data_IF_264614127429
#
_entry.id   IF_264614127429
#
_cell.length_a   1.000
_cell.length_b   1.000
_cell.length_c   1.000
_cell.angle_alpha   90.00
_cell.angle_beta   90.00
_cell.angle_gamma   90.00
#
_symmetry.space_group_name_H-M   'P 1'
#
loop_
_entity.id
_entity.type
_entity.pdbx_description
1 polymer ?
#
# COMPACT_ATOMS: atom_id res chain seq x y z
N UNK A 1 42.88 -17.63 37.59
CA UNK A 1 41.91 -17.23 37.40
C UNK A 1 42.38 -16.76 35.80
N UNK A 2 42.44 -17.74 34.73
CA UNK A 2 42.63 -16.89 33.43
C UNK A 2 41.38 -16.47 32.87
N UNK A 3 41.63 -14.35 32.82
CA UNK A 3 40.06 -13.80 32.19
C UNK A 3 40.37 -14.22 30.67
N UNK A 4 41.86 -14.59 29.89
CA UNK A 4 41.55 -15.47 28.47
C UNK A 4 40.00 -16.33 28.62
N UNK A 5 39.89 -17.42 29.07
CA UNK A 5 38.87 -18.27 29.08
C UNK A 5 37.35 -18.14 29.57
N UNK A 6 37.29 -17.37 30.17
CA UNK A 6 36.17 -16.37 30.79
C UNK A 6 35.60 -15.29 29.46
N UNK A 7 36.54 -14.70 29.06
CA UNK A 7 36.68 -13.94 27.75
C UNK A 7 35.74 -14.37 26.62
N UNK A 8 36.63 -15.37 26.69
CA UNK A 8 36.76 -16.73 24.91
C UNK A 8 35.06 -17.56 25.22
N UNK A 9 34.60 -18.01 26.45
CA UNK A 9 33.05 -18.04 26.74
C UNK A 9 32.02 -17.50 26.82
N UNK A 10 32.08 -15.86 27.13
CA UNK A 10 31.57 -15.13 26.80
C UNK A 10 31.27 -14.58 25.67
N UNK A 11 32.31 -14.37 24.35
CA UNK A 11 32.18 -14.18 22.94
C UNK A 11 31.36 -15.04 22.43
N UNK A 12 32.01 -16.66 22.64
CA UNK A 12 31.23 -17.86 22.32
C UNK A 12 29.49 -17.72 22.79
N UNK A 13 29.10 -17.70 23.77
CA UNK A 13 28.00 -17.57 24.11
C UNK A 13 27.32 -16.87 23.01
N UNK A 14 27.56 -15.50 23.38
CA UNK A 14 27.26 -14.13 22.48
C UNK A 14 27.01 -14.55 20.93
N UNK A 15 27.92 -15.16 20.28
CA UNK A 15 28.05 -15.31 18.92
C UNK A 15 27.01 -16.58 18.32
N UNK A 16 27.11 -17.26 19.44
CA UNK A 16 25.76 -18.51 19.15
C UNK A 16 24.83 -17.75 19.23
N UNK A 17 24.11 -16.70 20.55
CA UNK A 17 22.65 -15.80 20.25
C UNK A 17 22.80 -15.36 19.27
N UNK A 18 23.57 -14.38 18.51
CA UNK A 18 23.57 -13.48 17.24
C UNK A 18 23.43 -14.33 15.93
N UNK A 19 24.15 -15.38 16.14
CA UNK A 19 23.86 -16.75 14.93
C UNK A 19 22.27 -17.12 14.65
N UNK A 20 22.13 -17.17 15.94
CA UNK A 20 20.55 -17.96 16.22
C UNK A 20 19.38 -16.81 15.53
N UNK A 21 19.56 -15.84 16.50
CA UNK A 21 19.00 -14.50 16.02
C UNK A 21 18.76 -14.37 14.44
N UNK A 22 20.09 -14.24 14.00
CA UNK A 22 20.61 -13.56 12.80
C UNK A 22 19.76 -14.90 11.21
N UNK A 23 19.89 -16.42 11.75
CA UNK A 23 18.88 -17.04 11.01
C UNK A 23 17.42 -17.03 11.03
N UNK A 24 17.07 -16.44 12.18
CA UNK A 24 15.53 -16.00 12.09
C UNK A 24 15.34 -15.38 11.71
N UNK A 25 15.80 -13.77 11.35
CA UNK A 25 15.90 -12.59 10.76
C UNK A 25 15.73 -13.40 9.44
N UNK A 26 16.71 -14.11 8.64
CA UNK A 26 16.51 -14.96 7.43
C UNK A 26 15.30 -15.25 7.09
N UNK A 27 14.48 -16.12 8.07
CA UNK A 27 13.98 -16.85 7.90
C UNK A 27 12.30 -15.75 7.52
N UNK A 28 12.51 -15.19 8.31
CA UNK A 28 11.48 -14.43 8.43
C UNK A 28 11.37 -13.27 7.10
N UNK A 29 12.51 -12.58 6.95
CA UNK A 29 12.85 -12.27 5.75
C UNK A 29 12.31 -13.04 4.43
N UNK A 30 12.88 -13.93 4.10
CA UNK A 30 12.55 -15.19 2.98
C UNK A 30 10.55 -15.18 2.80
N UNK A 31 10.03 -15.07 3.99
CA UNK A 31 8.75 -15.53 4.34
C UNK A 31 8.16 -14.10 4.01
N UNK A 32 8.66 -12.99 4.19
CA UNK A 32 8.15 -11.60 3.66
C UNK A 32 8.15 -11.35 2.54
N UNK A 33 9.31 -11.77 1.43
CA UNK A 33 9.55 -11.94 0.23
C UNK A 33 8.92 -12.42 -0.51
N UNK A 34 8.29 -13.50 -0.05
CA UNK A 34 7.63 -14.49 -0.88
C UNK A 34 6.08 -14.29 -1.19
N UNK A 35 5.96 -13.29 -0.24
CA UNK A 35 4.41 -12.96 -0.49
C UNK A 35 4.37 -12.25 -1.57
N UNK A 36 2.93 -12.67 -2.17
CA UNK A 36 2.33 -12.31 -3.24
C UNK A 36 1.75 -10.82 -3.26
N UNK A 37 1.85 -10.01 -4.77
CA UNK A 37 1.08 -8.96 -4.98
C UNK A 37 0.55 -8.62 -6.13
N UNK A 38 0.19 -7.32 -6.34
CA UNK A 38 -0.73 -7.52 -7.95
C UNK A 38 0.47 -6.64 -8.75
N UNK A 39 1.00 -6.45 -9.49
CA UNK A 39 1.32 -5.43 -10.48
C UNK A 39 1.03 -4.80 -11.50
N UNK A 40 0.12 -3.92 -12.40
CA UNK A 40 -0.34 -3.14 -13.22
C UNK A 40 0.82 -3.69 -14.42
N UNK A 41 0.10 -4.63 -15.76
CA UNK A 41 0.46 -4.73 -16.92
C UNK A 41 -0.04 -4.66 -17.70
N UNK A 42 0.07 -3.63 -18.72
CA UNK A 42 -0.32 -2.90 -19.51
C UNK A 42 -0.68 -3.82 -20.93
N UNK A 43 0.12 -5.22 -20.88
CA UNK A 43 0.52 -6.34 -21.85
C UNK A 43 -0.70 -7.21 -22.12
N UNK A 44 -1.24 -6.92 -20.68
CA UNK A 44 -1.88 -8.66 -20.36
C UNK A 44 -3.97 -7.92 -20.43
N UNK A 45 -4.59 -8.72 -21.09
CA UNK A 45 -5.75 -8.76 -20.83
C UNK A 45 -7.15 -8.27 -19.69
N UNK A 46 -5.86 -8.80 -18.56
CA UNK A 46 -6.48 -9.11 -17.62
C UNK A 46 -6.04 -7.61 -16.41
N UNK A 47 -5.26 -6.94 -17.26
CA UNK A 47 -4.57 -5.29 -16.13
C UNK A 47 -3.41 -5.54 -15.47
N UNK A 48 -3.68 -6.98 -14.51
CA UNK A 48 -2.75 -7.26 -13.42
C UNK A 48 -2.13 -8.41 -13.73
N UNK A 49 -0.48 -8.31 -13.50
CA UNK A 49 0.00 -9.49 -12.97
C UNK A 49 0.46 -9.98 -11.68
N UNK A 50 0.30 -11.04 -11.15
CA UNK A 50 0.94 -11.83 -10.01
C UNK A 50 2.03 -11.61 -9.88
N UNK A 51 2.47 -11.08 -8.54
CA UNK A 51 4.03 -11.23 -8.45
C UNK A 51 4.61 -11.26 -7.05
N UNK A 52 5.89 -11.64 -6.82
CA UNK A 52 6.33 -11.67 -5.47
C UNK A 52 6.91 -10.21 -4.94
N UNK A 53 6.60 -10.23 -3.87
CA UNK A 53 7.49 -8.85 -3.21
C UNK A 53 9.06 -8.86 -3.38
N UNK A 54 9.63 -9.78 -3.58
CA UNK A 54 10.71 -10.10 -4.43
C UNK A 54 11.24 -9.37 -5.65
N UNK A 55 10.11 -9.10 -6.25
CA UNK A 55 10.40 -9.35 -7.85
C UNK A 55 9.89 -7.84 -8.39
N UNK A 56 9.00 -6.96 -7.13
CA UNK A 56 9.16 -5.46 -7.59
C UNK A 56 10.13 -4.49 -7.59
N UNK A 57 9.92 -3.82 -8.82
CA UNK A 57 10.99 -2.75 -9.20
C UNK A 57 10.28 -1.34 -8.67
N UNK A 58 10.99 -0.36 -8.47
CA UNK A 58 10.94 1.33 -8.56
C UNK A 58 10.13 1.24 -9.81
N UNK A 59 9.02 2.28 -10.13
CA UNK A 59 8.08 2.62 -10.93
C UNK A 59 6.89 1.64 -11.21
N UNK A 60 6.78 0.49 -10.61
CA UNK A 60 5.81 -0.22 -10.67
C UNK A 60 4.21 0.22 -10.21
N UNK A 61 3.68 0.04 -10.87
CA UNK A 61 2.01 0.16 -10.30
C UNK A 61 1.65 -0.67 -9.37
N UNK A 62 1.56 -1.21 -8.14
CA UNK A 62 0.60 -1.88 -7.68
C UNK A 62 -0.99 -1.66 -6.62
N UNK A 63 -1.50 -2.99 -7.07
CA UNK A 63 -3.07 -2.78 -6.26
C UNK A 63 -2.86 -3.50 -5.58
N UNK A 64 -3.29 -2.50 -4.24
CA UNK A 64 -3.15 -3.52 -2.71
C UNK A 64 -4.86 -3.16 -2.10
N UNK A 65 -4.93 -4.40 -1.68
CA UNK A 65 -6.42 -4.90 -1.06
C UNK A 65 -6.41 -4.08 -0.04
N UNK A 66 -7.62 -4.14 0.35
CA UNK A 66 -8.38 -3.79 2.04
C UNK A 66 -7.46 -5.22 2.75
N UNK A 67 -6.79 -4.67 3.85
CA UNK A 67 -6.56 -5.77 4.68
C UNK A 67 -4.76 -6.53 4.35
N UNK A 68 -4.24 -5.74 3.25
CA UNK A 68 -2.79 -6.07 2.89
C UNK A 68 -2.00 -5.29 3.35
N UNK A 69 -0.68 -5.69 3.56
CA UNK A 69 0.36 -5.59 4.01
C UNK A 69 0.90 -4.85 2.70
N UNK A 70 1.61 -3.13 2.42
CA UNK A 70 2.31 -2.79 1.16
C UNK A 70 3.41 -2.95 1.47
N UNK A 71 4.15 -3.91 0.12
CA UNK A 71 5.07 -4.38 0.38
C UNK A 71 6.57 -3.73 0.06
N UNK A 72 6.24 -2.22 -0.51
CA UNK A 72 7.64 -1.67 -0.69
C UNK A 72 6.60 0.54 -0.30
N UNK A 73 7.42 1.34 -0.42
CA UNK A 73 7.02 2.84 -0.11
C UNK A 73 6.72 2.97 -1.48
N UNK A 74 5.30 3.22 -1.48
CA UNK A 74 4.34 3.70 -2.74
C UNK A 74 3.79 5.34 -2.63
N UNK A 75 3.59 5.95 -3.78
CA UNK A 75 2.77 7.48 -3.93
C UNK A 75 1.59 6.75 -4.43
N UNK A 76 0.68 7.23 -3.84
CA UNK A 76 -1.00 6.88 -3.50
C UNK A 76 -0.86 7.76 -4.95
N UNK A 77 -1.96 6.54 -6.29
CA UNK A 77 -1.99 7.83 -7.17
C UNK A 77 -3.94 7.40 -6.97
N UNK A 78 -4.60 6.63 -6.74
CA UNK A 78 -6.30 6.55 -6.84
C UNK A 78 -6.13 5.92 -6.10
N UNK A 79 -7.66 6.48 -5.23
CA UNK A 79 -8.72 5.56 -4.16
C UNK A 79 -9.71 5.65 -4.85
N UNK A 80 -10.46 4.52 -4.92
CA UNK A 80 -11.76 4.78 -5.08
C UNK A 80 -12.90 5.17 -4.09
N UNK A 81 -14.05 6.05 -4.65
CA UNK A 81 -14.58 6.15 -3.36
C UNK A 81 -15.42 5.67 -2.90
N UNK A 82 -15.55 5.29 -1.47
CA UNK A 82 -16.39 4.18 -0.92
C UNK A 82 -18.00 4.28 -1.28
N UNK A 83 -18.74 5.51 -1.46
CA UNK A 83 -19.94 5.61 -1.94
C UNK A 83 -20.14 5.32 -3.39
N UNK A 84 -18.90 5.22 -4.31
CA UNK A 84 -19.35 4.49 -5.61
C UNK A 84 -19.40 2.83 -5.67
N UNK A 85 -18.85 2.28 -4.89
CA UNK A 85 -18.85 0.98 -4.40
C UNK A 85 -20.43 0.59 -3.88
N UNK A 86 -20.83 1.74 -3.37
CA UNK A 86 -22.27 1.07 -2.36
C UNK A 86 -23.32 1.69 -3.51
N UNK A 87 -23.23 2.48 -4.09
CA UNK A 87 -23.76 2.89 -5.46
C UNK A 87 -23.93 1.84 -6.79
N UNK A 88 -22.71 0.99 -6.97
CA UNK A 88 -22.73 -0.10 -8.26
C UNK A 88 -23.21 -1.04 -7.33
N UNK A 89 -22.98 -1.48 -6.20
CA UNK A 89 -23.19 -2.83 -5.67
C UNK A 89 -24.94 -2.97 -5.27
N UNK A 90 -25.53 -1.54 -4.83
CA UNK A 90 -26.62 -1.57 -4.91
C UNK A 90 -27.17 -1.64 -6.09
N UNK A 91 -27.07 -1.14 -7.10
CA UNK A 91 -27.87 -0.97 -8.41
C UNK A 91 -27.71 -2.34 -9.26
N UNK A 92 -25.92 -2.93 -9.06
CA UNK A 92 -25.92 -4.25 -9.45
C UNK A 92 -26.60 -5.51 -8.66
N UNK A 93 -27.39 -5.74 -7.57
CA UNK A 93 -28.00 -6.19 -6.64
C UNK A 93 -29.21 -6.00 -6.85
N UNK A 94 -29.45 -4.82 -7.45
CA UNK A 94 -30.82 -4.48 -8.11
C UNK A 94 -31.64 -5.56 -9.26
N UNK A 95 -30.21 -5.43 -9.82
CA UNK A 95 -30.22 -5.71 -11.44
C UNK A 95 -29.87 -7.23 -11.44
N UNK A 96 -29.47 -7.88 -10.52
CA UNK A 96 -29.72 -9.32 -9.84
C UNK A 96 -30.37 -10.01 -9.09
N UNK A 97 -31.50 -9.32 -8.47
CA UNK A 97 -33.05 -9.41 -7.77
C UNK A 97 -33.66 -9.18 -9.13
N UNK A 98 -33.86 -8.57 -10.15
CA UNK A 98 -34.19 -8.88 -11.59
C UNK A 98 -34.36 -10.35 -12.26
N UNK A 99 -33.32 -10.89 -12.35
CA UNK A 99 -33.01 -12.30 -12.22
C UNK A 99 -33.09 -13.13 -11.12
N UNK A 100 -34.04 -13.22 -10.25
CA UNK A 100 -34.07 -14.25 -9.31
C UNK A 100 -33.54 -14.98 -8.87
N UNK A 101 -32.23 -14.80 -8.60
CA UNK A 101 -31.60 -15.50 -6.84
C UNK A 101 -30.80 -14.72 -6.06
N UNK A 102 -31.35 -15.03 -4.72
CA UNK A 102 -31.37 -14.25 -4.15
C UNK A 102 -30.92 -15.17 -2.84
N UNK A 103 -29.42 -15.57 -2.28
CA UNK A 103 -28.82 -16.00 -1.73
C UNK A 103 -27.52 -14.88 -0.96
N UNK A 104 -27.83 -14.80 -0.06
CA UNK A 104 -26.28 -14.49 1.09
C UNK A 104 -27.31 -13.66 2.28
N UNK A 105 -27.79 -14.46 3.54
CA UNK A 105 -28.23 -13.79 4.91
C UNK A 105 -27.03 -13.84 5.64
N UNK A 106 -25.76 -13.59 5.71
CA UNK A 106 -24.89 -13.35 6.62
C UNK A 106 -24.31 -12.12 7.09
N UNK A 107 -24.79 -11.80 7.67
CA UNK A 107 -24.06 -10.35 8.49
C UNK A 107 -23.19 -9.03 7.85
N UNK A 108 -23.37 -8.16 7.71
CA UNK A 108 -22.58 -6.83 7.64
C UNK A 108 -21.70 -6.50 8.64
N UNK A 109 -20.79 -6.40 8.65
CA UNK A 109 -19.75 -5.36 9.43
C UNK A 109 -20.49 -4.06 9.38
N UNK A 110 -20.54 -3.85 10.95
CA UNK A 110 -21.17 -2.35 11.00
C UNK A 110 -19.83 -1.39 10.04
N UNK A 111 -20.37 -0.63 9.24
CA UNK A 111 -19.70 0.37 8.70
C UNK A 111 -20.34 2.08 8.94
N UNK A 112 -19.91 2.86 9.43
CA UNK A 112 -19.70 3.86 9.71
C UNK A 112 -21.04 4.59 9.10
N UNK A 113 -22.14 5.48 9.11
CA UNK A 113 -22.90 5.79 7.72
C UNK A 113 -22.05 7.16 7.65
N UNK A 114 -21.36 7.88 6.94
CA UNK A 114 -20.37 8.63 6.57
C UNK A 114 -21.54 9.35 5.42
N UNK A 115 -22.85 9.42 5.43
CA UNK A 115 -23.21 10.61 4.65
C UNK A 115 -22.81 12.10 4.54
N UNK A 116 -21.41 12.32 4.08
CA UNK A 116 -21.39 13.50 4.00
C UNK A 116 -21.06 13.70 2.38
N UNK A 117 -21.89 14.77 1.42
CA UNK A 117 -21.02 14.85 0.35
C UNK A 117 -20.04 15.72 0.14
N UNK A 118 -19.76 16.03 1.42
CA UNK A 118 -18.11 16.82 1.01
C UNK A 118 -17.21 16.38 1.89
N UNK A 119 -17.27 14.50 1.92
CA UNK A 119 -16.35 13.47 2.18
C UNK A 119 -15.02 13.49 1.16
N UNK A 120 -13.60 13.79 1.44
CA UNK A 120 -12.93 14.01 0.64
C UNK A 120 -12.46 12.86 -0.66
N UNK A 121 -12.86 13.10 -1.66
CA UNK A 121 -12.75 11.90 -2.59
C UNK A 121 -10.69 11.60 -2.73
N UNK A 122 -10.73 10.14 -2.65
CA UNK A 122 -9.30 10.19 -3.23
C UNK A 122 -8.47 9.80 -1.06
N UNK A 123 -9.32 9.55 -0.51
CA UNK A 123 -8.69 9.27 0.88
C UNK A 123 -8.56 7.86 1.30
N UNK A 124 -7.26 6.88 1.71
CA UNK A 124 -7.51 5.61 2.53
C UNK A 124 -7.30 5.84 3.86
N UNK A 125 -7.02 4.69 4.44
CA UNK A 125 -6.92 4.49 6.02
C UNK A 125 -5.91 3.90 6.23
N UNK A 126 -4.42 3.99 7.14
CA UNK A 126 -3.71 2.89 7.19
C UNK A 126 -3.14 2.86 8.51
N UNK A 127 -2.99 1.51 9.08
CA UNK A 127 -2.47 1.16 10.16
C UNK A 127 -0.90 0.99 10.11
N UNK A 128 -0.42 1.59 10.95
CA UNK A 128 1.31 1.77 11.22
C UNK A 128 1.57 1.12 12.54
N UNK A 129 0.89 0.48 12.87
CA UNK A 129 0.57 -0.92 14.23
C UNK A 129 2.65 -1.85 13.81
N UNK A 130 2.95 -1.68 12.87
CA UNK A 130 4.20 -2.53 12.56
C UNK A 130 5.34 -1.19 12.30
N UNK A 131 5.16 -0.41 12.55
CA UNK A 131 6.25 0.75 12.01
C UNK A 131 6.46 1.45 13.72
N UNK A 132 5.57 1.84 14.21
CA UNK A 132 5.50 2.97 15.16
C UNK A 132 4.95 2.30 16.46
N UNK A 133 4.28 1.26 16.35
CA UNK A 133 3.43 0.49 17.39
C UNK A 133 2.01 1.83 17.58
N UNK A 134 1.81 2.05 16.43
CA UNK A 134 0.10 2.87 17.30
C UNK A 134 -0.51 2.05 16.36
N UNK A 135 -2.18 2.20 17.47
CA UNK A 135 -3.10 1.19 17.17
C UNK A 135 -4.27 2.41 16.37
N UNK A 136 -3.74 3.66 15.97
CA UNK A 136 -4.85 4.87 15.39
C UNK A 136 -4.54 4.50 14.16
N UNK A 137 -5.47 4.96 13.03
CA UNK A 137 -5.64 4.48 11.96
C UNK A 137 -5.30 6.44 11.31
N UNK A 138 -4.06 5.76 10.40
CA UNK A 138 -4.04 7.67 10.01
C UNK A 138 -4.18 7.40 8.61
N UNK A 139 -5.01 8.82 8.20
CA UNK A 139 -5.41 9.16 6.69
C UNK A 139 -4.37 9.70 5.91
N UNK A 140 -4.42 8.97 4.68
CA UNK A 140 -3.90 9.44 3.63
C UNK A 140 -4.44 9.72 2.35
N UNK A 141 -4.14 10.61 1.32
CA UNK A 141 -4.40 11.17 0.33
C UNK A 141 -4.16 10.69 -1.18
N UNK A 142 -4.26 10.25 -1.59
CA UNK A 142 -3.80 10.54 -3.06
C UNK A 142 -4.00 12.04 -3.74
N UNK A 143 -2.85 12.30 -4.56
CA UNK A 143 -2.82 13.25 -5.64
C UNK A 143 -4.44 14.18 -6.09
N UNK A 144 -4.70 14.88 -5.88
CA UNK A 144 -6.17 15.03 -6.74
C UNK A 144 -5.83 15.59 -8.00
N UNK A 145 -4.93 15.94 -8.77
CA UNK A 145 -4.46 15.83 -10.08
C UNK A 145 -4.61 14.17 -10.79
N UNK A 146 -4.07 13.27 -10.53
CA UNK A 146 -3.97 11.69 -10.37
C UNK A 146 -5.24 11.27 -10.72
N UNK A 147 -6.10 11.68 -9.99
CA UNK A 147 -7.82 10.60 -9.45
C UNK A 147 -8.84 11.31 -10.74
N UNK A 148 -8.35 12.33 -11.66
CA UNK A 148 -9.35 13.24 -12.73
C UNK A 148 -8.69 12.64 -14.09
N UNK A 149 -7.50 12.27 -13.96
CA UNK A 149 -7.07 11.49 -15.20
C UNK A 149 -7.48 9.53 -15.25
N UNK A 150 -7.92 9.19 -14.20
CA UNK A 150 -8.01 7.40 -13.92
C UNK A 150 -9.28 7.19 -13.35
N UNK A 151 -10.09 6.52 -14.50
CA UNK A 151 -11.72 6.20 -14.71
C UNK A 151 -11.52 4.93 -14.72
N UNK A 152 -10.06 4.04 -15.61
CA UNK A 152 -9.76 2.76 -15.91
C UNK A 152 -8.66 2.38 -15.84
N UNK A 153 -8.47 0.77 -15.67
CA UNK A 153 -7.73 0.49 -15.26
C UNK A 153 -6.34 0.68 -16.56
N UNK A 154 -6.75 0.79 -17.20
CA UNK A 154 -5.57 0.77 -18.63
C UNK A 154 -4.90 2.58 -18.25
N UNK A 155 -5.89 3.47 -18.07
CA UNK A 155 -5.73 4.90 -17.79
C UNK A 155 -4.09 4.95 -16.94
N UNK A 156 -3.76 3.98 -16.12
CA UNK A 156 -2.96 3.99 -15.46
C UNK A 156 -1.59 4.15 -15.96
N UNK A 157 -1.12 2.90 -17.40
CA UNK A 157 0.04 2.84 -17.72
C UNK A 157 0.23 4.13 -18.64
N UNK A 158 -0.81 5.25 -18.95
CA UNK A 158 -0.63 5.70 -19.69
C UNK A 158 -0.28 7.16 -18.67
N UNK A 159 -0.21 7.50 -17.49
CA UNK A 159 -0.47 8.26 -16.47
C UNK A 159 0.45 9.15 -16.93
N UNK A 160 1.26 10.64 -17.41
CA UNK A 160 1.96 11.31 -17.60
C UNK A 160 2.68 12.19 -16.57
N UNK A 161 4.28 11.72 -16.03
CA UNK A 161 4.64 12.20 -15.20
C UNK A 161 5.86 12.17 -14.50
N UNK A 162 6.42 12.77 -13.57
CA UNK A 162 7.43 12.10 -13.26
C UNK A 162 7.68 12.59 -11.59
N UNK A 163 8.05 11.44 -11.09
CA UNK A 163 7.86 11.70 -9.40
C UNK A 163 9.53 11.74 -9.15
N UNK A 164 10.13 12.90 -7.88
CA UNK A 164 11.14 12.69 -7.67
C UNK A 164 10.89 13.08 -6.26
N UNK A 165 11.64 12.13 -5.50
CA UNK A 165 11.78 12.02 -4.01
C UNK A 165 13.12 12.02 -3.34
N UNK A 166 13.11 12.38 -2.31
CA UNK A 166 14.58 12.38 -1.24
C UNK A 166 14.71 10.68 -1.27
N UNK A 167 16.27 10.81 -0.84
CA UNK A 167 17.10 9.74 -0.77
C UNK A 167 15.78 8.72 0.72
N UNK A 168 16.08 7.21 0.89
CA UNK A 168 15.63 7.29 1.83
C UNK A 168 16.36 7.64 3.18
N UNK A 169 15.60 7.61 4.09
CA UNK A 169 15.86 8.42 5.44
C UNK A 169 15.03 7.52 6.38
N UNK A 170 15.61 7.65 7.83
CA UNK A 170 15.12 6.92 9.13
C UNK A 170 14.19 7.54 9.89
N UNK A 171 13.61 8.94 9.65
CA UNK A 171 12.55 9.38 9.85
C UNK A 171 11.22 8.98 9.26
N UNK A 172 10.44 8.15 9.53
CA UNK A 172 9.38 7.79 9.36
C UNK A 172 8.36 9.02 9.15
N UNK A 173 8.05 9.86 9.88
CA UNK A 173 7.14 10.83 9.96
C UNK A 173 7.54 11.91 9.11
N UNK A 174 8.41 11.97 7.74
CA UNK A 174 8.88 13.22 7.54
C UNK A 174 9.30 11.89 5.93
N UNK A 175 8.28 12.98 4.89
CA UNK A 175 8.80 12.36 3.01
C UNK A 175 8.29 13.55 2.45
N UNK A 176 9.54 13.71 1.56
CA UNK A 176 9.62 15.08 0.40
C UNK A 176 9.56 14.78 -0.48
N UNK A 177 8.75 14.52 -1.45
CA UNK A 177 9.17 14.86 -2.85
C UNK A 177 8.33 15.52 -3.70
N UNK A 178 8.05 15.31 -4.96
CA UNK A 178 7.16 15.87 -5.65
C UNK A 178 6.90 15.16 -7.20
N UNK A 179 5.63 15.74 -7.71
CA UNK A 179 5.52 14.77 -8.81
C UNK A 179 5.28 16.20 -9.90
N UNK A 180 5.98 16.18 -10.90
CA UNK A 180 6.10 16.47 -12.09
C UNK A 180 5.25 16.49 -13.57
N UNK A 181 3.88 16.55 -13.44
CA UNK A 181 2.50 15.94 -14.30
C UNK A 181 2.88 16.49 -16.00
N UNK A 182 3.96 15.90 -16.71
CA UNK A 182 4.13 16.72 -17.89
C UNK A 182 4.30 17.97 -18.23
N UNK A 183 4.30 17.90 -19.84
CA UNK A 183 4.56 19.51 -20.52
C UNK A 183 3.11 20.43 -19.99
N UNK A 184 4.30 21.78 -19.41
CA UNK A 184 3.99 22.98 -18.67
C UNK A 184 3.14 22.60 -17.16
N UNK A 185 3.01 21.65 -16.49
CA UNK A 185 2.46 21.51 -15.60
C UNK A 185 3.05 22.09 -14.26
N UNK A 186 2.34 22.89 -12.79
CA UNK A 186 2.82 23.26 -11.87
C UNK A 186 3.08 22.08 -11.25
N UNK A 187 4.37 21.89 -10.49
CA UNK A 187 5.19 20.68 -10.00
C UNK A 187 4.18 20.97 -8.88
N UNK A 188 3.62 19.75 -8.00
CA UNK A 188 2.80 19.36 -6.81
C UNK A 188 3.79 18.72 -6.08
N UNK A 189 4.18 19.67 -4.52
CA UNK A 189 4.74 18.91 -3.53
C UNK A 189 4.03 17.50 -3.11
N UNK A 190 4.90 16.56 -2.70
CA UNK A 190 4.53 15.13 -2.03
C UNK A 190 5.02 14.87 -0.58
N UNK A 191 4.19 15.00 -0.02
CA UNK A 191 4.22 14.87 1.17
C UNK A 191 4.13 13.91 2.18
N UNK A 192 4.17 13.02 3.22
CA UNK A 192 4.19 12.02 4.22
C UNK A 192 2.74 11.56 3.61
N UNK A 193 1.33 12.67 3.46
CA UNK A 193 0.35 12.76 3.51
C UNK A 193 0.08 11.85 2.04
N UNK A 194 0.89 11.86 1.32
CA UNK A 194 0.35 11.26 0.38
C UNK A 194 1.16 9.82 0.04
N UNK A 195 2.16 9.31 0.68
CA UNK A 195 2.53 8.27 0.90
C UNK A 195 2.35 7.07 1.75
N UNK A 196 2.45 6.00 1.19
CA UNK A 196 2.25 4.72 2.29
C UNK A 196 3.83 3.76 2.03
N UNK A 197 4.09 3.60 3.81
CA UNK A 197 5.48 3.33 3.53
C UNK A 197 4.92 2.19 3.62
N UNK A 198 6.03 0.62 3.38
CA UNK A 198 6.44 -0.62 3.62
C UNK A 198 5.82 -1.09 5.09
N UNK A 199 5.32 -1.61 4.60
CA UNK A 199 4.27 -2.96 6.20
C UNK A 199 3.11 -2.04 6.64
N UNK A 200 2.82 -1.12 6.25
CA UNK A 200 1.36 -0.03 6.59
C UNK A 200 0.02 -1.28 6.33
N UNK A 201 -0.92 -1.44 6.34
CA UNK A 201 -1.43 -1.91 6.44
C UNK A 201 -2.98 -1.32 6.16
N UNK A 202 -3.59 -1.57 4.72
CA UNK A 202 -4.41 -0.74 3.96
C UNK A 202 -5.90 -1.07 5.27
N UNK A 203 -6.35 0.08 5.23
CA UNK A 203 -7.82 0.08 5.49
C UNK A 203 -9.14 0.78 5.41
N UNK A 204 -10.29 0.36 5.57
CA UNK A 204 -11.47 0.88 5.29
C UNK A 204 -11.65 1.26 3.48
N UNK A 205 -10.59 1.02 2.74
CA UNK A 205 -10.70 0.76 1.30
C UNK A 205 -10.84 -0.74 0.95
N UNK A 206 -11.54 -0.87 -0.46
CA UNK A 206 -11.32 -1.99 -0.74
C UNK A 206 -10.19 -2.44 -1.83
N UNK A 207 -9.47 -1.41 -2.11
CA UNK A 207 -8.32 -1.72 -2.90
C UNK A 207 -7.56 -0.05 -2.99
N UNK A 208 -6.80 0.21 -3.45
CA UNK A 208 -5.69 1.46 -3.58
C UNK A 208 -4.87 1.36 -5.15
N UNK A 209 -4.60 1.86 -5.69
CA UNK A 209 -3.55 1.90 -6.64
C UNK A 209 -2.33 3.00 -6.42
N UNK A 210 -0.92 2.51 -5.84
CA UNK A 210 -0.04 2.84 -6.00
C UNK A 210 1.26 2.97 -6.51
N UNK A 211 1.93 3.80 -6.90
CA UNK A 211 3.43 3.70 -7.82
C UNK A 211 4.44 3.41 -6.59
N UNK A 212 5.34 2.72 -7.08
CA UNK A 212 6.66 1.89 -6.46
C UNK A 212 7.32 3.00 -6.25
N UNK A 213 8.08 4.07 -5.30
CA UNK A 213 9.17 4.98 -5.25
C UNK A 213 10.49 4.22 -4.80
N UNK A 214 10.83 3.16 -3.73
CA UNK A 214 11.71 2.73 -3.57
C UNK A 214 10.80 1.11 -2.63
N UNK A 215 11.67 0.19 -2.75
CA UNK A 215 11.76 -1.29 -2.79
C UNK A 215 13.01 -1.47 -2.03
#
# INVERSE_FOLDING_TARGET
MDYRLVLGLVLFVDAIFTGVEDFHRHAADAVMNARETRVFDPTLPTSFRQTTWKDIVVGDVLQIKKYEAVPADIMLIQIPPLLFFFYYYTQFMLMSTLNGVCACQHKCPSIVHETDPSAPVGMCFIETKSLDGETNLKIRQALPCTFAQLHDPASIGHLPGRVACEHPNHDVNNFMGRFEPGDDASVIPLDLKNVVLRGCVIRNTPFVYGLVLNT
#
